data_IF_698592471064
#
_entry.id   IF_698592471064
#
_cell.length_a   1.000
_cell.length_b   1.000
_cell.length_c   1.000
_cell.angle_alpha   90.00
_cell.angle_beta   90.00
_cell.angle_gamma   90.00
#
_symmetry.space_group_name_H-M   'P 1'
#
loop_
_entity.id
_entity.type
_entity.pdbx_description
1 polymer ?
#
# COMPACT_ATOMS: atom_id res chain seq x y z
N UNK A 1 2.18 36.00 -62.28
CA UNK A 1 1.39 35.77 -61.29
C UNK A 1 1.89 33.82 -61.18
N UNK A 2 2.45 33.87 -59.80
CA UNK A 2 3.41 32.39 -59.26
C UNK A 2 2.26 31.70 -58.77
N UNK A 3 2.07 30.46 -59.33
CA UNK A 3 0.89 29.56 -58.83
C UNK A 3 -0.69 30.32 -59.22
N UNK A 4 -0.84 30.51 -60.05
CA UNK A 4 -1.99 31.57 -60.52
C UNK A 4 -2.62 32.30 -62.20
N UNK A 5 -3.44 32.64 -62.28
CA UNK A 5 -3.47 33.34 -63.05
C UNK A 5 -4.06 34.92 -62.70
N UNK A 6 -3.15 36.11 -63.71
CA UNK A 6 -3.51 37.36 -63.33
C UNK A 6 -4.48 37.80 -64.32
N UNK A 7 -5.57 38.14 -63.32
CA UNK A 7 -7.28 39.06 -63.89
C UNK A 7 -6.96 40.09 -64.03
N UNK A 8 -6.27 41.25 -63.35
CA UNK A 8 -6.22 42.17 -63.23
C UNK A 8 -4.91 42.96 -62.37
N UNK A 9 -4.83 44.12 -62.94
CA UNK A 9 -3.90 44.89 -61.76
C UNK A 9 -3.95 44.26 -60.63
N UNK A 10 -3.28 43.94 -59.72
CA UNK A 10 -2.89 43.27 -58.30
C UNK A 10 -3.68 42.34 -57.84
N UNK A 11 -4.46 42.02 -58.70
CA UNK A 11 -5.83 40.63 -58.57
C UNK A 11 -5.27 39.25 -59.27
N UNK A 12 -5.05 38.24 -58.71
CA UNK A 12 -4.80 37.20 -58.93
C UNK A 12 -6.11 36.43 -59.12
N UNK A 13 -6.44 35.34 -59.76
CA UNK A 13 -7.45 34.37 -60.16
C UNK A 13 -6.37 32.74 -59.61
N UNK A 14 -5.95 32.64 -58.55
CA UNK A 14 -5.16 31.26 -57.72
C UNK A 14 -5.66 29.83 -57.63
N UNK A 15 -4.96 28.90 -58.57
CA UNK A 15 -4.57 27.54 -58.93
C UNK A 15 -5.38 26.91 -57.66
N UNK A 16 -5.75 25.73 -58.06
CA UNK A 16 -6.88 25.37 -56.77
C UNK A 16 -5.98 24.33 -55.67
N UNK A 17 -5.74 25.22 -54.14
CA UNK A 17 -5.18 24.76 -53.46
C UNK A 17 -4.20 26.25 -53.18
N UNK A 18 -4.07 26.78 -53.60
CA UNK A 18 -3.34 28.52 -53.27
C UNK A 18 -4.48 29.50 -52.87
N UNK A 19 -3.92 30.46 -52.27
CA UNK A 19 -4.87 31.78 -51.69
C UNK A 19 -3.68 32.86 -52.29
N UNK A 20 -4.37 33.96 -52.24
CA UNK A 20 -3.66 35.22 -52.56
C UNK A 20 -3.12 36.08 -50.96
N UNK A 21 -1.57 35.90 -51.21
CA UNK A 21 -1.24 36.19 -49.95
C UNK A 21 -0.79 37.64 -50.20
N UNK A 22 -0.20 38.10 -51.56
CA UNK A 22 -0.16 39.38 -52.03
C UNK A 22 -0.56 39.53 -53.47
N UNK A 23 -0.49 41.16 -54.20
CA UNK A 23 -0.41 41.20 -55.26
C UNK A 23 0.42 40.44 -56.23
N UNK A 24 -0.39 39.76 -57.07
CA UNK A 24 0.16 38.65 -58.66
C UNK A 24 1.22 37.29 -57.49
N UNK A 25 0.86 37.13 -56.22
CA UNK A 25 1.69 35.78 -55.58
C UNK A 25 0.34 35.42 -54.80
N UNK A 26 0.34 33.71 -55.26
CA UNK A 26 -0.62 32.82 -54.42
C UNK A 26 0.29 31.79 -53.59
N UNK A 27 -0.17 31.91 -52.46
CA UNK A 27 0.56 31.12 -51.29
C UNK A 27 -0.20 29.60 -51.41
N UNK A 28 0.30 28.23 -51.44
CA UNK A 28 -0.01 27.30 -51.40
C UNK A 28 -1.07 27.16 -49.59
N UNK A 29 -1.92 26.46 -49.73
CA UNK A 29 -3.02 26.10 -49.01
C UNK A 29 -3.06 25.14 -47.92
N UNK A 30 -2.45 25.22 -46.27
CA UNK A 30 -2.40 23.47 -45.73
C UNK A 30 -3.51 24.37 -44.81
N UNK A 31 -4.85 23.39 -44.60
CA UNK A 31 -5.75 23.74 -44.42
C UNK A 31 -5.72 23.44 -42.49
N UNK A 32 -4.58 22.36 -41.89
CA UNK A 32 -4.16 21.89 -40.49
C UNK A 32 -3.20 23.17 -40.32
N UNK A 33 -2.37 23.91 -41.18
CA UNK A 33 -1.34 25.01 -41.13
C UNK A 33 0.29 23.53 -40.97
N UNK A 34 1.17 24.06 -41.16
CA UNK A 34 2.41 23.20 -41.13
C UNK A 34 3.23 23.92 -39.69
N UNK A 35 2.71 23.65 -38.41
CA UNK A 35 3.39 23.63 -37.42
C UNK A 35 5.07 23.06 -37.48
N UNK A 36 5.73 23.88 -37.13
CA UNK A 36 7.29 23.11 -37.02
C UNK A 36 7.38 23.01 -38.87
N UNK A 37 6.92 23.57 -39.59
CA UNK A 37 7.15 23.44 -40.63
C UNK A 37 6.76 24.59 -41.72
N UNK A 38 7.09 24.69 -42.90
CA UNK A 38 6.52 25.07 -44.23
C UNK A 38 5.65 24.67 -45.17
N UNK A 39 4.63 25.46 -45.58
CA UNK A 39 3.46 25.08 -46.43
C UNK A 39 4.51 25.50 -47.40
N UNK A 40 4.87 24.55 -48.70
CA UNK A 40 5.62 24.56 -49.88
C UNK A 40 4.63 24.12 -51.08
N UNK A 41 3.69 23.37 -50.80
CA UNK A 41 2.74 22.90 -51.80
C UNK A 41 1.68 22.81 -51.50
N UNK A 42 -0.22 22.70 -52.28
CA UNK A 42 -1.04 22.82 -51.84
C UNK A 42 -1.18 21.05 -50.82
N UNK A 43 -1.47 21.56 -49.22
CA UNK A 43 -1.67 19.95 -48.40
C UNK A 43 -0.56 19.28 -47.92
N UNK A 44 0.95 20.30 -48.12
CA UNK A 44 2.06 19.71 -48.49
C UNK A 44 3.12 20.51 -47.32
N UNK A 45 3.71 19.99 -46.30
CA UNK A 45 4.37 20.55 -45.00
C UNK A 45 6.02 20.34 -45.46
N UNK A 46 6.62 21.26 -45.27
CA UNK A 46 8.54 20.82 -45.45
C UNK A 46 8.77 21.01 -43.63
N UNK A 47 9.29 20.01 -43.00
CA UNK A 47 9.49 20.45 -42.13
C UNK A 47 10.93 21.57 -41.92
N UNK A 48 10.97 21.69 -40.76
CA UNK A 48 12.17 22.65 -39.84
C UNK A 48 13.19 21.28 -39.64
N UNK A 49 14.28 22.02 -39.86
CA UNK A 49 15.44 20.81 -39.18
C UNK A 49 15.15 20.42 -37.91
N UNK A 50 15.32 18.81 -37.98
CA UNK A 50 15.26 18.29 -36.13
C UNK A 50 13.83 17.72 -36.38
N UNK A 51 13.37 18.20 -37.52
CA UNK A 51 11.13 17.50 -37.49
C UNK A 51 10.85 16.56 -38.50
N UNK A 52 10.57 15.23 -38.06
CA UNK A 52 9.76 14.98 -39.71
C UNK A 52 8.44 14.36 -39.82
N UNK A 53 7.82 14.77 -40.88
CA UNK A 53 6.47 14.65 -41.19
C UNK A 53 5.96 13.35 -40.18
N UNK A 54 5.26 12.89 -39.66
CA UNK A 54 3.88 12.18 -39.30
C UNK A 54 2.64 11.41 -40.20
N UNK A 55 2.05 10.75 -40.11
CA UNK A 55 1.20 10.25 -40.90
C UNK A 55 0.05 11.22 -40.93
N UNK A 56 0.11 12.52 -40.68
CA UNK A 56 -0.67 12.82 -40.29
C UNK A 56 -0.83 14.15 -41.20
N UNK A 57 0.72 14.69 -41.41
CA UNK A 57 1.39 15.55 -42.13
C UNK A 57 1.60 16.86 -41.40
N UNK A 58 1.81 16.43 -39.85
CA UNK A 58 2.45 17.35 -39.15
C UNK A 58 3.87 16.89 -38.64
N UNK A 59 4.67 18.26 -38.59
CA UNK A 59 6.13 17.72 -38.07
C UNK A 59 6.29 17.60 -36.73
N UNK A 60 6.69 16.79 -36.74
CA UNK A 60 7.28 16.38 -35.16
C UNK A 60 8.25 16.11 -34.94
N UNK A 61 8.83 16.38 -33.82
CA UNK A 61 10.35 16.74 -33.28
C UNK A 61 10.93 14.99 -33.65
N UNK A 62 11.99 15.51 -34.11
CA UNK A 62 13.20 14.10 -33.88
C UNK A 62 13.87 14.03 -32.97
N UNK A 63 14.30 13.03 -31.96
CA UNK A 63 14.69 12.52 -30.89
C UNK A 63 15.94 11.61 -30.91
N UNK A 64 17.06 11.59 -30.97
CA UNK A 64 18.18 10.61 -31.74
C UNK A 64 17.97 8.94 -31.09
N UNK A 65 17.27 8.89 -29.72
CA UNK A 65 17.52 7.82 -28.74
C UNK A 65 16.03 7.66 -28.35
N UNK A 66 14.77 7.84 -29.33
CA UNK A 66 13.53 7.32 -28.77
C UNK A 66 13.25 7.51 -27.48
N UNK A 67 13.36 8.81 -26.75
CA UNK A 67 13.06 9.17 -25.49
C UNK A 67 11.91 8.01 -24.74
N UNK A 68 12.68 6.91 -24.33
CA UNK A 68 11.92 5.66 -23.49
C UNK A 68 11.47 6.07 -22.57
N UNK A 69 10.31 5.89 -22.27
CA UNK A 69 9.00 6.48 -20.70
C UNK A 69 8.65 7.93 -20.85
N UNK A 70 9.17 8.61 -21.98
CA UNK A 70 8.47 9.79 -22.46
C UNK A 70 8.25 9.98 -24.01
N UNK A 71 7.68 11.24 -24.09
CA UNK A 71 7.83 12.02 -25.68
C UNK A 71 8.47 12.73 -25.78
N UNK A 72 8.92 12.79 -27.17
CA UNK A 72 9.96 13.84 -27.60
C UNK A 72 8.51 15.74 -27.86
N UNK A 73 9.58 16.72 -27.47
CA UNK A 73 8.28 17.79 -27.32
C UNK A 73 9.43 19.06 -28.28
N UNK A 74 10.76 18.64 -28.56
CA UNK A 74 12.02 19.51 -29.55
C UNK A 74 12.86 18.80 -29.61
N UNK A 75 13.36 18.94 -31.26
CA UNK A 75 14.22 18.34 -31.08
C UNK A 75 15.38 18.20 -30.21
N UNK A 76 16.10 16.41 -30.52
CA UNK A 76 16.29 16.41 -29.04
C UNK A 76 16.25 16.78 -27.87
N UNK A 77 15.04 16.82 -27.32
CA UNK A 77 14.80 17.38 -26.22
C UNK A 77 13.36 16.50 -25.77
N UNK A 78 13.49 15.55 -24.58
CA UNK A 78 11.96 14.77 -24.37
C UNK A 78 11.58 15.37 -23.07
N UNK A 79 10.52 14.79 -22.72
CA UNK A 79 9.97 15.30 -21.88
C UNK A 79 9.57 13.77 -21.64
N UNK A 80 9.28 13.74 -19.68
CA UNK A 80 9.07 12.40 -19.07
C UNK A 80 8.15 12.18 -19.05
N UNK A 81 7.27 11.01 -18.98
CA UNK A 81 6.13 10.47 -18.48
C UNK A 81 5.64 10.79 -16.75
N UNK A 82 4.37 10.78 -16.48
CA UNK A 82 4.27 10.55 -15.35
C UNK A 82 4.52 10.03 -14.10
N UNK A 83 5.63 10.49 -13.15
CA UNK A 83 6.31 8.85 -12.53
C UNK A 83 7.60 8.60 -12.77
N UNK A 84 8.20 9.11 -14.08
CA UNK A 84 9.42 9.60 -15.07
C UNK A 84 10.05 10.52 -14.58
N UNK A 85 11.81 10.55 -13.82
CA UNK A 85 12.47 11.89 -14.47
C UNK A 85 13.98 11.40 -14.91
N UNK A 86 14.24 12.59 -15.18
CA UNK A 86 15.54 12.68 -16.17
C UNK A 86 16.55 12.42 -15.44
N UNK A 87 17.16 11.24 -15.97
CA UNK A 87 18.59 10.72 -15.47
C UNK A 87 19.86 11.79 -15.82
N UNK A 88 21.18 11.20 -15.16
CA UNK A 88 22.07 11.89 -15.77
C UNK A 88 22.55 12.06 -17.26
N UNK A 89 22.12 10.89 -17.45
CA UNK A 89 22.32 10.46 -19.00
C UNK A 89 20.83 10.69 -20.14
N UNK A 90 20.14 11.80 -19.73
CA UNK A 90 19.09 11.96 -20.71
C UNK A 90 17.79 11.48 -20.72
N UNK A 91 18.07 10.29 -20.33
CA UNK A 91 16.78 9.06 -20.18
C UNK A 91 15.53 9.06 -19.13
N UNK A 92 14.73 9.35 -18.73
CA UNK A 92 13.48 9.02 -18.28
C UNK A 92 13.72 7.81 -17.53
N UNK A 93 13.90 7.97 -16.44
CA UNK A 93 14.03 6.89 -14.92
C UNK A 93 12.93 7.04 -14.50
N UNK A 94 12.08 5.90 -13.79
CA UNK A 94 10.68 5.48 -13.05
C UNK A 94 11.62 6.23 -11.59
N UNK A 95 10.58 6.30 -11.02
CA UNK A 95 10.24 7.75 -9.45
C UNK A 95 9.63 7.01 -8.76
N UNK A 96 9.90 6.37 -7.49
CA UNK A 96 9.20 5.63 -6.43
C UNK A 96 9.82 6.81 -5.13
N UNK A 97 8.45 7.09 -4.97
CA UNK A 97 8.21 8.07 -3.75
C UNK A 97 8.91 7.93 -2.39
N UNK A 98 9.04 6.72 -1.63
CA UNK A 98 9.38 6.19 -0.63
C UNK A 98 10.73 5.33 -1.12
N UNK A 99 11.37 5.91 -1.99
CA UNK A 99 12.55 5.48 -2.18
C UNK A 99 12.63 3.54 -2.64
N UNK A 100 13.43 2.82 -2.58
CA UNK A 100 13.49 1.21 -2.95
C UNK A 100 14.61 0.80 -1.85
N UNK A 101 14.23 0.79 -0.53
CA UNK A 101 15.48 0.42 0.18
C UNK A 101 15.81 -1.24 -0.43
N UNK A 102 17.02 -1.69 0.01
CA UNK A 102 16.98 -3.35 -0.60
C UNK A 102 16.78 -3.19 -1.89
N UNK A 103 16.45 -2.66 -2.80
CA UNK A 103 16.17 -2.95 -4.55
C UNK A 103 16.20 -1.67 -5.21
N UNK A 104 15.68 -1.94 -6.55
CA UNK A 104 15.99 -1.03 -7.91
C UNK A 104 14.40 -0.85 -7.98
N UNK A 105 13.99 0.43 -8.04
CA UNK A 105 13.20 1.17 -8.58
C UNK A 105 12.95 0.72 -10.02
N UNK A 106 11.71 0.10 -10.40
CA UNK A 106 11.88 -0.77 -12.39
C UNK A 106 10.61 0.11 -13.04
N UNK A 107 9.55 0.54 -12.41
CA UNK A 107 8.30 1.35 -12.70
C UNK A 107 7.84 2.34 -11.40
N UNK A 108 7.27 3.20 -12.14
CA UNK A 108 6.70 4.22 -11.08
C UNK A 108 5.99 3.80 -10.14
N UNK A 109 7.00 3.97 -8.40
CA UNK A 109 6.35 3.26 -7.35
C UNK A 109 6.30 1.74 -7.28
N UNK A 110 7.36 1.33 -7.95
CA UNK A 110 6.92 -0.11 -8.14
C UNK A 110 8.88 -0.95 -8.07
N UNK A 111 8.80 -1.70 -7.17
CA UNK A 111 10.64 -2.00 -6.70
C UNK A 111 10.68 -2.95 -7.14
N UNK A 112 11.67 -3.38 -7.70
CA UNK A 112 12.05 -5.03 -7.48
C UNK A 112 13.23 -5.12 -6.50
N UNK A 113 12.88 -5.48 -5.61
CA UNK A 113 13.90 -6.44 -4.56
C UNK A 113 15.16 -6.91 -4.77
N UNK A 114 16.69 -6.80 -4.39
CA UNK A 114 17.76 -7.61 -4.76
C UNK A 114 17.37 -8.55 -3.98
N UNK A 115 18.59 -9.95 -4.31
CA UNK A 115 18.71 -11.42 -3.92
C UNK A 115 18.67 -11.23 -2.38
N UNK A 116 17.44 -12.25 -1.87
CA UNK A 116 17.45 -12.40 -0.68
C UNK A 116 16.81 -11.33 0.09
N UNK A 117 15.86 -10.65 -0.88
CA UNK A 117 14.81 -9.70 -0.18
C UNK A 117 13.94 -9.82 -0.78
N UNK A 118 12.45 -9.60 -0.42
CA UNK A 118 10.87 -9.83 -1.06
C UNK A 118 9.87 -8.53 -0.52
N UNK A 119 9.26 -8.20 -1.10
CA UNK A 119 7.93 -7.34 -1.42
C UNK A 119 7.12 -7.87 -0.33
N UNK A 120 7.06 -6.70 1.04
CA UNK A 120 5.97 -6.85 1.97
C UNK A 120 4.51 -6.24 1.63
N UNK A 121 3.38 -6.56 2.40
CA UNK A 121 2.23 -5.46 1.68
C UNK A 121 2.07 -3.95 2.12
N UNK A 122 3.67 -3.39 2.46
CA UNK A 122 3.56 -2.49 2.31
C UNK A 122 4.62 -1.73 1.34
N UNK A 123 4.69 -2.85 0.18
CA UNK A 123 5.62 -2.58 -0.71
C UNK A 123 7.10 -2.54 -0.58
N UNK A 124 7.88 -2.49 0.51
CA UNK A 124 8.99 -2.61 1.09
C UNK A 124 9.74 -3.86 1.11
N UNK A 125 11.25 -3.31 0.19
CA UNK A 125 12.13 -4.90 0.16
C UNK A 125 12.02 -5.38 1.65
N UNK A 126 12.04 -6.63 2.23
CA UNK A 126 12.11 -6.81 3.76
C UNK A 126 12.89 -8.34 3.62
N UNK A 127 13.98 -8.50 3.59
CA UNK A 127 15.16 -9.66 3.87
C UNK A 127 14.03 -11.09 4.37
N UNK A 128 14.66 -11.72 3.49
CA UNK A 128 14.31 -13.20 3.69
C UNK A 128 15.15 -14.51 4.20
N UNK A 129 15.02 -15.22 5.46
CA UNK A 129 15.13 -15.89 6.35
C UNK A 129 14.32 -17.24 5.85
N UNK A 130 15.08 -18.07 5.54
CA UNK A 130 14.90 -19.44 5.05
C UNK A 130 14.30 -19.86 6.43
N UNK A 131 14.81 -20.14 7.69
CA UNK A 131 14.03 -20.12 8.67
C UNK A 131 13.43 -18.70 9.58
N UNK A 132 12.00 -19.30 9.76
CA UNK A 132 11.90 -18.07 10.64
C UNK A 132 12.37 -17.69 11.87
N UNK A 133 12.30 -16.42 12.39
CA UNK A 133 12.98 -16.18 13.36
C UNK A 133 12.54 -15.80 14.43
N UNK A 134 11.97 -17.09 15.29
CA UNK A 134 11.35 -17.71 16.36
C UNK A 134 12.22 -16.24 17.24
N UNK A 135 10.79 -15.80 18.43
CA UNK A 135 11.82 -14.56 19.13
C UNK A 135 12.71 -13.48 18.80
N UNK A 136 12.87 -13.34 17.67
CA UNK A 136 13.55 -12.78 16.90
C UNK A 136 12.98 -11.43 15.66
N UNK A 137 14.05 -10.63 14.94
CA UNK A 137 13.29 -10.27 13.70
C UNK A 137 14.50 -10.51 12.49
N UNK A 138 13.97 -10.64 11.40
CA UNK A 138 15.26 -10.79 10.30
C UNK A 138 15.20 -9.48 9.64
N UNK A 139 16.97 -9.30 10.41
CA UNK A 139 17.50 -8.02 9.71
C UNK A 139 18.55 -7.71 8.52
N UNK A 140 18.64 -8.89 8.04
CA UNK A 140 18.99 -9.00 6.80
C UNK A 140 18.96 -10.52 6.15
N UNK A 141 18.90 -10.84 4.74
CA UNK A 141 19.34 -12.27 4.28
C UNK A 141 19.76 -12.93 5.36
N UNK A 142 18.87 -14.21 5.67
CA UNK A 142 19.41 -15.25 6.33
C UNK A 142 20.15 -14.62 7.92
N UNK A 143 19.76 -13.19 8.47
CA UNK A 143 20.23 -12.95 9.18
C UNK A 143 19.38 -12.99 10.45
N UNK A 144 19.32 -13.13 11.99
CA UNK A 144 18.16 -12.75 13.26
C UNK A 144 18.34 -12.28 13.90
N UNK A 145 18.14 -11.12 14.32
CA UNK A 145 18.22 -10.60 15.36
C UNK A 145 17.50 -10.70 16.29
N UNK A 146 17.98 -11.31 17.95
CA UNK A 146 17.10 -11.85 18.62
C UNK A 146 16.42 -10.85 19.82
N UNK A 147 15.03 -10.66 20.13
CA UNK A 147 14.38 -9.64 20.83
C UNK A 147 15.17 -9.57 22.43
N UNK A 148 15.17 -8.18 22.84
CA UNK A 148 15.62 -8.38 24.21
C UNK A 148 15.09 -9.74 25.05
N UNK A 149 16.22 -10.13 25.88
CA UNK A 149 16.10 -11.08 27.00
C UNK A 149 16.43 -12.24 26.10
N UNK A 150 16.62 -12.77 25.08
CA UNK A 150 17.09 -13.77 23.98
C UNK A 150 18.32 -13.72 23.18
N UNK A 151 19.08 -14.63 23.03
CA UNK A 151 20.16 -14.68 22.79
C UNK A 151 20.18 -15.92 21.52
N UNK A 152 21.31 -15.55 20.26
CA UNK A 152 21.28 -16.25 19.35
C UNK A 152 21.95 -17.57 19.57
N UNK A 153 21.46 -18.99 19.29
CA UNK A 153 21.73 -20.04 20.02
C UNK A 153 22.95 -21.03 18.66
N UNK A 154 23.32 -21.51 18.66
CA UNK A 154 24.25 -22.38 18.03
C UNK A 154 23.24 -23.30 17.00
N UNK A 155 21.86 -22.92 17.18
CA UNK A 155 21.25 -23.86 15.87
C UNK A 155 20.19 -22.57 15.25
N UNK A 156 20.90 -21.16 14.90
CA UNK A 156 19.88 -20.14 14.72
C UNK A 156 18.68 -20.18 15.44
N UNK A 157 18.50 -19.87 16.44
CA UNK A 157 17.37 -19.72 17.28
C UNK A 157 17.76 -19.02 18.55
N UNK A 158 16.70 -17.99 18.53
CA UNK A 158 16.50 -17.17 19.76
C UNK A 158 15.61 -17.65 21.17
N UNK A 159 17.18 -18.52 22.08
CA UNK A 159 16.68 -18.96 23.23
C UNK A 159 16.52 -17.75 24.10
N UNK A 160 15.36 -18.23 25.26
CA UNK A 160 15.57 -16.85 26.17
C UNK A 160 16.60 -16.87 27.52
N UNK A 161 16.91 -16.04 27.86
CA UNK A 161 18.10 -16.03 29.07
C UNK A 161 17.82 -15.65 30.12
N UNK A 162 18.01 -16.58 31.31
CA UNK A 162 17.41 -16.20 32.41
C UNK A 162 19.33 -16.08 32.99
N UNK A 163 19.22 -14.50 33.85
CA UNK A 163 20.05 -14.10 34.63
C UNK A 163 20.60 -14.89 35.73
N UNK A 164 21.46 -15.55 36.06
CA UNK A 164 21.94 -16.53 37.05
C UNK A 164 21.31 -18.18 36.79
N UNK A 165 20.68 -18.08 36.06
CA UNK A 165 20.54 -19.63 35.55
C UNK A 165 19.18 -20.51 36.27
N UNK A 166 18.66 -21.41 35.90
CA UNK A 166 17.50 -21.61 36.62
C UNK A 166 18.26 -23.41 37.23
N UNK A 167 17.82 -23.62 38.33
CA UNK A 167 17.90 -24.65 39.34
C UNK A 167 17.17 -25.89 38.93
N UNK A 168 17.61 -26.67 38.31
CA UNK A 168 16.90 -27.87 38.18
C UNK A 168 15.46 -27.72 37.15
N UNK A 169 16.37 -26.81 36.11
CA UNK A 169 15.05 -25.92 34.50
C UNK A 169 15.72 -25.59 34.01
N UNK A 170 14.98 -25.50 32.76
CA UNK A 170 15.01 -25.04 31.66
C UNK A 170 14.79 -23.23 31.53
N UNK A 171 14.90 -22.33 30.66
CA UNK A 171 14.19 -21.07 30.94
C UNK A 171 13.37 -21.53 29.81
N UNK A 172 12.09 -21.56 29.94
CA UNK A 172 10.64 -20.97 29.01
C UNK A 172 10.46 -19.44 28.58
N UNK A 173 10.87 -18.80 29.22
CA UNK A 173 10.88 -17.27 28.90
C UNK A 173 11.93 -16.87 29.08
N UNK A 174 12.53 -15.38 28.87
CA UNK A 174 13.54 -14.38 29.69
C UNK A 174 13.12 -14.11 31.01
N UNK A 175 14.44 -14.58 31.65
CA UNK A 175 13.86 -14.85 33.28
C UNK A 175 12.86 -15.59 34.11
N UNK A 176 12.44 -16.54 32.91
CA UNK A 176 11.56 -17.21 33.70
C UNK A 176 11.77 -19.05 33.65
N UNK A 177 11.84 -19.28 34.32
CA UNK A 177 12.41 -20.90 35.01
C UNK A 177 11.03 -22.31 34.97
N UNK A 178 11.53 -23.34 34.39
CA UNK A 178 10.47 -24.35 34.00
C UNK A 178 10.43 -25.11 35.89
N UNK A 179 9.72 -25.27 36.57
CA UNK A 179 9.60 -26.01 37.27
C UNK A 179 9.04 -27.16 37.44
N UNK A 180 10.34 -27.88 37.51
CA UNK A 180 9.59 -29.33 37.80
C UNK A 180 8.86 -29.84 38.85
N UNK A 181 7.75 -30.72 38.20
CA UNK A 181 6.83 -30.29 39.68
C UNK A 181 7.22 -32.37 39.85
N UNK A 182 8.60 -31.84 40.61
CA UNK A 182 8.54 -33.16 41.34
C UNK A 182 9.36 -32.91 43.15
N UNK A 183 9.89 -31.93 43.56
CA UNK A 183 10.40 -31.31 43.97
C UNK A 183 9.17 -30.34 45.05
N UNK A 184 8.29 -30.61 45.15
CA UNK A 184 6.95 -29.72 46.09
C UNK A 184 7.59 -29.78 47.47
N UNK A 185 8.44 -30.12 48.35
CA UNK A 185 9.27 -30.07 49.50
C UNK A 185 10.60 -28.85 49.14
N UNK A 186 10.63 -27.75 49.70
CA UNK A 186 11.34 -27.30 50.08
C UNK A 186 12.30 -26.73 48.80
N UNK A 187 12.27 -25.59 48.04
CA UNK A 187 13.47 -24.73 48.26
C UNK A 187 12.94 -23.25 48.25
N UNK A 188 12.76 -22.90 48.95
CA UNK A 188 13.30 -21.31 48.98
C UNK A 188 14.47 -20.79 48.96
N UNK A 189 14.37 -20.33 47.33
CA UNK A 189 15.03 -19.51 46.69
C UNK A 189 15.33 -18.11 47.45
N UNK A 190 14.93 -18.04 48.73
CA UNK A 190 15.35 -16.75 49.04
C UNK A 190 16.79 -16.76 49.35
N UNK A 191 16.89 -15.72 48.08
CA UNK A 191 18.08 -14.88 48.01
C UNK A 191 17.79 -14.29 46.32
N UNK A 192 17.02 -13.63 45.86
CA UNK A 192 17.01 -12.62 45.77
C UNK A 192 16.67 -11.98 47.17
N UNK A 193 17.86 -11.20 47.66
CA UNK A 193 17.54 -9.96 48.80
C UNK A 193 17.23 -8.78 48.04
N UNK A 194 15.37 -8.86 49.08
CA UNK A 194 15.35 -7.64 49.66
C UNK A 194 14.86 -7.56 51.11
N UNK A 195 16.62 -7.19 51.16
CA UNK A 195 16.68 -7.02 52.85
C UNK A 195 16.65 -5.05 52.85
N UNK A 196 15.51 -4.94 52.87
CA UNK A 196 15.40 -3.11 53.61
C UNK A 196 15.54 -3.78 55.32
N UNK A 197 16.89 -3.30 55.24
CA UNK A 197 17.60 -3.22 56.96
C UNK A 197 16.63 -2.68 57.85
N UNK A 198 15.72 -3.17 58.86
CA UNK A 198 15.50 -2.18 60.08
C UNK A 198 17.39 -2.04 61.36
N UNK A 199 17.13 -1.09 62.03
CA UNK A 199 18.38 -0.53 62.84
C UNK A 199 18.03 -1.38 64.11
N UNK A 200 18.48 -1.86 64.73
CA UNK A 200 18.98 -2.10 66.09
C UNK A 200 19.65 -1.11 67.11
N UNK A 201 19.70 -0.30 67.76
CA UNK A 201 20.50 0.43 68.85
C UNK A 201 20.16 -0.09 69.99
N UNK A 202 20.59 -1.04 70.78
CA UNK A 202 21.47 -0.53 72.29
C UNK A 202 21.99 -1.79 72.96
N UNK A 203 23.27 -1.59 73.33
CA UNK A 203 23.77 -2.51 74.64
C UNK A 203 24.84 -3.67 74.32
N UNK A 204 25.97 -3.54 74.34
CA UNK A 204 27.30 -3.91 74.92
C UNK A 204 27.91 -4.70 74.84
N UNK A 205 29.39 -4.77 74.95
CA UNK A 205 30.75 -5.40 75.16
C UNK A 205 30.98 -5.77 74.12
N UNK A 206 32.22 -6.15 73.36
CA UNK A 206 33.62 -5.23 74.26
C UNK A 206 34.45 -6.29 72.92
N UNK A 207 35.80 -5.51 72.78
CA UNK A 207 37.27 -5.87 72.36
C UNK A 207 37.29 -6.03 70.87
N UNK A 208 38.30 -5.44 70.25
CA UNK A 208 39.20 -5.24 69.59
C UNK A 208 39.90 -6.10 68.24
N UNK A 209 40.28 -5.55 67.30
CA UNK A 209 41.55 -5.25 66.85
C UNK A 209 41.11 -4.25 65.50
N UNK A 210 42.27 -3.63 65.75
CA UNK A 210 42.51 -1.78 65.01
C UNK A 210 42.74 -2.43 63.20
N UNK A 211 42.45 -1.73 62.52
CA UNK A 211 43.45 -0.52 61.57
C UNK A 211 42.43 0.43 60.83
N UNK A 212 43.02 1.44 60.94
CA UNK A 212 42.95 2.80 60.10
C UNK A 212 42.63 2.97 58.91
N UNK A 213 41.90 3.38 57.87
CA UNK A 213 41.84 4.67 56.99
C UNK A 213 40.91 5.74 56.64
N UNK A 214 40.89 6.70 56.89
CA UNK A 214 40.18 8.38 56.92
C UNK A 214 39.60 8.00 55.53
N UNK A 215 38.67 8.94 54.94
CA UNK A 215 38.07 9.94 54.75
C UNK A 215 36.68 10.30 54.59
N UNK A 216 36.26 11.69 54.84
CA UNK A 216 35.04 12.08 54.83
C UNK A 216 34.10 12.78 53.69
N UNK A 217 32.98 12.83 54.12
CA UNK A 217 31.91 14.59 53.73
C UNK A 217 30.70 13.60 53.21
N UNK A 218 29.29 14.02 53.71
CA UNK A 218 28.47 14.58 53.38
C UNK A 218 27.72 15.20 52.10
N UNK A 219 26.61 15.09 52.44
CA UNK A 219 25.74 16.09 52.57
C UNK A 219 24.00 15.94 52.31
N UNK A 220 23.13 16.00 53.56
CA UNK A 220 21.61 16.11 53.74
C UNK A 220 20.69 17.13 52.59
N UNK A 221 19.38 17.04 52.87
CA UNK A 221 18.15 16.47 53.34
C UNK A 221 17.10 17.24 52.33
N UNK A 222 16.25 16.41 53.45
CA UNK A 222 14.83 17.12 53.54
C UNK A 222 13.71 16.78 52.40
N UNK A 223 12.40 16.86 52.61
CA UNK A 223 11.36 16.76 53.79
C UNK A 223 10.23 16.78 52.46
N UNK A 224 8.88 16.60 53.54
CA UNK A 224 8.10 16.38 54.65
C UNK A 224 6.46 15.60 54.19
N UNK A 225 6.24 15.18 55.14
CA UNK A 225 4.43 15.64 55.63
C UNK A 225 3.85 14.70 55.24
N UNK A 226 3.28 13.13 55.98
CA UNK A 226 1.89 13.49 56.71
C UNK A 226 0.37 13.72 56.42
N UNK A 227 -0.63 12.88 56.50
CA UNK A 227 -1.03 12.14 58.16
C UNK A 227 -1.64 10.59 57.65
N UNK A 228 -1.74 9.59 58.37
CA UNK A 228 -2.48 8.99 59.45
C UNK A 228 -3.89 8.30 59.10
N UNK A 229 -4.31 7.28 59.55
CA UNK A 229 -5.37 6.20 59.46
C UNK A 229 -4.74 4.63 59.74
N UNK A 230 -4.74 4.50 61.17
CA UNK A 230 -4.69 3.23 61.65
C UNK A 230 -6.33 2.49 61.77
N UNK A 231 -6.63 1.39 61.59
CA UNK A 231 -7.34 0.21 61.38
C UNK A 231 -6.95 -1.11 61.24
N UNK A 232 -6.61 -1.63 62.54
CA UNK A 232 -6.26 -2.97 62.71
C UNK A 232 -7.26 -4.31 61.48
N UNK A 233 -6.94 -5.36 60.93
CA UNK A 233 -7.64 -6.42 60.35
C UNK A 233 -7.21 -7.06 59.71
N UNK A 234 -6.87 -8.39 59.70
CA UNK A 234 -7.09 -9.73 59.44
C UNK A 234 -6.22 -9.62 58.06
N UNK A 235 -4.98 -10.55 58.00
CA UNK A 235 -4.52 -11.06 56.89
C UNK A 235 -4.64 -12.26 57.11
N UNK A 236 -5.99 -12.41 55.37
CA UNK A 236 -5.87 -13.14 54.63
C UNK A 236 -6.92 -13.08 53.20
N UNK A 237 -7.25 -11.85 52.91
CA UNK A 237 -7.48 -11.33 51.97
C UNK A 237 -7.09 -10.68 50.70
N UNK A 238 -5.83 -11.21 50.34
CA UNK A 238 -4.56 -10.32 49.72
C UNK A 238 -4.30 -11.09 48.42
N UNK A 239 -4.35 -12.32 49.09
CA UNK A 239 -4.19 -13.36 47.40
C UNK A 239 -4.75 -13.54 46.79
N UNK A 240 -6.67 -12.59 46.95
CA UNK A 240 -7.83 -13.00 45.76
C UNK A 240 -7.81 -11.69 45.24
N UNK A 241 -7.00 -10.73 45.46
CA UNK A 241 -7.17 -9.23 45.22
C UNK A 241 -6.03 -8.88 43.74
N UNK A 242 -4.97 -9.57 44.23
CA UNK A 242 -3.93 -9.00 42.87
C UNK A 242 -4.20 -10.55 41.96
N UNK A 243 -5.19 -11.41 41.94
CA UNK A 243 -5.14 -12.27 40.96
C UNK A 243 -6.68 -11.93 39.67
N UNK A 244 -7.65 -10.50 40.50
CA UNK A 244 -8.41 -10.08 39.53
C UNK A 244 -8.28 -8.95 38.63
N UNK A 245 -7.29 -8.06 39.40
CA UNK A 245 -6.41 -6.75 38.90
C UNK A 245 -5.44 -7.38 37.26
N UNK A 246 -5.27 -8.54 37.35
CA UNK A 246 -4.51 -8.51 36.49
C UNK A 246 -5.00 -9.57 35.25
N UNK A 247 -6.01 -9.95 35.80
CA UNK A 247 -6.85 -10.69 34.72
C UNK A 247 -7.81 -9.24 33.67
N UNK A 248 -7.87 -8.05 34.33
CA UNK A 248 -8.35 -6.82 33.87
C UNK A 248 -7.85 -6.84 32.53
N UNK A 249 -6.09 -5.74 32.75
CA UNK A 249 -5.41 -5.30 31.62
C UNK A 249 -5.24 -6.16 30.74
N UNK A 250 -5.17 -7.41 31.17
CA UNK A 250 -5.04 -8.30 29.36
C UNK A 250 -6.06 -8.69 28.68
N UNK A 251 -7.72 -8.72 29.12
CA UNK A 251 -8.96 -8.89 28.07
C UNK A 251 -9.38 -7.11 27.85
N UNK A 252 -9.20 -6.42 28.61
CA UNK A 252 -9.75 -5.14 27.84
C UNK A 252 -8.57 -4.76 27.01
N UNK A 253 -9.91 -4.42 25.62
CA UNK A 253 -8.67 -4.20 24.39
C UNK A 253 -9.71 -2.81 23.73
N UNK A 254 -9.04 -1.34 24.00
CA UNK A 254 -9.44 -0.16 23.76
C UNK A 254 -10.26 0.31 24.61
N UNK A 255 -10.05 0.04 25.90
CA UNK A 255 -10.37 0.99 27.09
C UNK A 255 -9.33 0.55 28.29
N UNK A 256 -9.53 1.69 29.47
CA UNK A 256 -8.70 1.87 30.84
C UNK A 256 -9.57 0.50 31.73
N UNK A 257 -8.72 -0.12 32.50
CA UNK A 257 -9.52 -0.95 33.21
C UNK A 257 -9.48 -0.19 35.15
N UNK A 258 -10.83 -0.40 35.46
CA UNK A 258 -10.84 0.49 37.04
C UNK A 258 -11.47 -0.77 37.88
N UNK A 259 -11.13 -1.03 38.62
CA UNK A 259 -11.85 -2.01 39.94
C UNK A 259 -12.16 -3.00 39.06
N UNK A 260 -11.37 -3.58 38.38
CA UNK A 260 -11.60 -4.87 38.19
C UNK A 260 -12.89 -4.90 36.46
N UNK A 261 -13.20 -3.31 36.32
CA UNK A 261 -14.73 -3.49 35.17
C UNK A 261 -13.52 -2.80 34.25
N UNK A 262 -13.80 -3.33 32.59
CA UNK A 262 -13.48 -2.69 31.33
C UNK A 262 -14.19 -1.01 31.11
N UNK A 263 -13.31 -0.14 31.43
CA UNK A 263 -13.84 1.33 30.39
C UNK A 263 -13.58 1.84 29.78
N UNK A 264 -14.55 1.68 28.33
CA UNK A 264 -13.77 2.39 27.23
C UNK A 264 -13.48 3.60 26.71
N UNK A 265 -12.39 4.01 25.90
CA UNK A 265 -12.04 4.84 25.84
C UNK A 265 -12.84 6.00 24.90
N UNK A 266 -13.00 7.50 24.78
CA UNK A 266 -13.96 8.12 24.19
C UNK A 266 -14.37 7.49 22.90
N UNK A 267 -15.17 7.02 21.78
CA UNK A 267 -15.73 6.54 20.75
C UNK A 267 -15.86 5.07 20.59
N UNK A 268 -15.95 4.54 21.87
CA UNK A 268 -15.72 2.72 22.05
C UNK A 268 -17.38 2.57 22.58
N UNK A 269 -17.89 1.64 22.82
CA UNK A 269 -19.15 1.02 23.32
C UNK A 269 -18.18 -0.45 24.28
N UNK A 270 -19.01 -0.90 25.22
CA UNK A 270 -18.75 -2.19 25.61
C UNK A 270 -19.36 -3.47 25.16
N UNK A 271 -18.97 -4.21 24.94
CA UNK A 271 -20.37 -5.40 24.18
C UNK A 271 -19.44 -6.67 25.06
N UNK A 272 -20.43 -7.41 26.19
CA UNK A 272 -20.19 -8.15 26.51
C UNK A 272 -20.29 -9.62 25.70
N UNK A 273 -19.41 -10.17 25.83
CA UNK A 273 -18.99 -11.89 24.73
C UNK A 273 -18.85 -12.82 26.30
N UNK A 274 -19.13 -13.97 25.56
CA UNK A 274 -18.67 -15.23 26.92
C UNK A 274 -17.08 -14.80 27.24
N UNK A 275 -16.70 -14.92 28.70
CA UNK A 275 -15.52 -14.49 29.26
C UNK A 275 -14.68 -13.61 28.42
N UNK A 276 -15.61 -12.13 27.77
CA UNK A 276 -14.49 -10.74 27.38
C UNK A 276 -15.04 -10.09 27.27
N UNK A 277 -14.54 -9.29 28.04
CA UNK A 277 -15.05 -6.94 27.56
C UNK A 277 -14.13 -6.93 27.03
N UNK A 278 -14.90 -6.36 25.57
CA UNK A 278 -14.77 -6.11 24.32
C UNK A 278 -14.98 -4.58 24.38
N UNK A 279 -13.96 -3.17 24.12
CA UNK A 279 -14.83 -2.19 23.23
C UNK A 279 -14.56 -2.20 22.00
N UNK A 280 -15.41 -1.85 21.46
CA UNK A 280 -15.82 -1.89 20.08
C UNK A 280 -16.03 -0.72 19.64
N UNK A 281 -15.28 -0.21 18.60
CA UNK A 281 -15.23 1.59 17.99
C UNK A 281 -16.61 1.58 17.67
N UNK A 282 -17.53 2.71 17.77
CA UNK A 282 -18.39 3.80 17.72
C UNK A 282 -18.48 3.91 16.16
N UNK A 283 -18.83 3.13 15.28
CA UNK A 283 -18.45 3.09 14.15
C UNK A 283 -20.10 4.09 13.71
N UNK A 284 -19.57 5.14 13.26
CA UNK A 284 -20.95 5.68 12.54
C UNK A 284 -21.38 4.95 11.50
N UNK A 285 -22.22 4.60 11.71
CA UNK A 285 -22.97 3.90 10.43
C UNK A 285 -23.40 4.94 9.37
N UNK A 286 -22.69 5.42 8.60
CA UNK A 286 -22.84 6.12 7.74
C UNK A 286 -21.80 6.63 6.39
N UNK A 287 -20.54 5.85 6.23
CA UNK A 287 -19.72 6.57 4.89
C UNK A 287 -19.04 5.02 4.06
N UNK A 288 -19.27 3.74 4.43
CA UNK A 288 -18.80 2.40 3.67
C UNK A 288 -19.62 2.11 2.47
N UNK A 289 -20.86 2.46 2.44
CA UNK A 289 -22.24 2.03 1.60
C UNK A 289 -21.89 3.12 0.50
N UNK A 290 -21.89 4.59 0.95
CA UNK A 290 -21.46 5.49 -0.64
C UNK A 290 -20.75 5.32 -1.56
N UNK A 291 -19.80 4.77 -1.17
CA UNK A 291 -18.52 4.82 -2.30
C UNK A 291 -19.14 3.80 -2.91
N UNK A 292 -19.93 2.34 -2.74
CA UNK A 292 -20.05 1.32 -3.77
C UNK A 292 -21.27 1.62 -3.82
N UNK A 293 -22.25 2.47 -3.38
CA UNK A 293 -23.38 3.43 -4.06
C UNK A 293 -23.60 3.51 -5.21
N UNK A 294 -22.78 3.95 -5.49
CA UNK A 294 -22.14 5.11 -6.71
C UNK A 294 -21.61 4.04 -7.42
N UNK A 295 -20.58 3.69 -7.58
CA UNK A 295 -20.15 2.27 -8.41
C UNK A 295 -21.08 1.80 -8.43
N UNK A 296 -22.27 1.15 -8.03
CA UNK A 296 -23.52 0.62 -8.74
C UNK A 296 -24.50 1.28 -9.50
N UNK A 297 -24.66 2.27 -9.33
CA UNK A 297 -25.54 3.15 -10.24
C UNK A 297 -24.68 3.46 -10.97
N UNK A 298 -23.22 3.76 -11.49
CA UNK A 298 -22.52 3.99 -12.50
C UNK A 298 -22.63 2.38 -13.15
N UNK A 299 -22.67 0.83 -12.74
CA UNK A 299 -22.80 -0.02 -13.25
C UNK A 299 -24.20 0.07 -13.58
N UNK A 300 -24.96 0.56 -13.08
CA UNK A 300 -26.46 0.52 -13.33
C UNK A 300 -26.51 1.07 -15.07
N UNK A 301 -26.12 2.27 -14.98
CA UNK A 301 -26.75 3.46 -15.90
C UNK A 301 -26.07 2.32 -17.16
N UNK A 302 -24.49 1.92 -16.76
CA UNK A 302 -24.19 1.35 -18.26
C UNK A 302 -24.80 0.14 -18.79
N UNK A 303 -25.22 -0.22 -17.63
CA UNK A 303 -25.44 -1.61 -18.12
C UNK A 303 -26.92 -1.79 -19.14
N UNK A 304 -28.03 -0.90 -18.65
CA UNK A 304 -28.99 -1.05 -19.42
C UNK A 304 -28.82 -0.57 -20.76
N UNK A 305 -28.13 0.87 -21.30
CA UNK A 305 -27.64 1.06 -22.84
C UNK A 305 -27.14 0.16 -23.16
N UNK A 306 -26.19 -0.88 -22.30
CA UNK A 306 -25.43 -1.81 -23.40
C UNK A 306 -26.37 -3.03 -23.68
N UNK A 307 -27.68 -3.38 -22.51
CA UNK A 307 -28.43 -4.24 -22.95
C UNK A 307 -29.14 -4.08 -24.47
N UNK A 308 -29.78 -2.59 -24.63
CA UNK A 308 -30.34 -2.09 -25.58
C UNK A 308 -29.61 -1.93 -26.78
N UNK A 309 -28.64 -1.52 -26.77
CA UNK A 309 -27.34 -1.76 -27.86
C UNK A 309 -27.23 -3.32 -28.44
N UNK A 310 -27.38 -4.48 -27.11
CA UNK A 310 -27.02 -5.45 -27.72
C UNK A 310 -28.69 -6.15 -28.56
N UNK A 311 -29.40 -5.95 -28.07
CA UNK A 311 -31.15 -6.15 -28.55
C UNK A 311 -30.91 -5.53 -29.37
N UNK A 312 -30.36 -4.67 -29.77
CA UNK A 312 -30.66 -3.58 -30.94
C UNK A 312 -29.78 -4.00 -32.07
N UNK A 313 -28.25 -4.82 -31.99
CA UNK A 313 -27.71 -5.67 -32.56
C UNK A 313 -28.15 -7.26 -33.05
N UNK A 314 -28.70 -7.80 -32.23
CA UNK A 314 -29.72 -8.83 -32.33
C UNK A 314 -30.58 -8.56 -33.44
N UNK A 315 -31.90 -7.96 -33.32
CA UNK A 315 -32.84 -7.21 -34.40
C UNK A 315 -32.43 -7.06 -35.38
N UNK A 316 -31.29 -6.16 -35.60
CA UNK A 316 -30.67 -5.91 -37.09
C UNK A 316 -29.79 -7.57 -37.77
N UNK A 317 -29.68 -8.00 -36.92
CA UNK A 317 -28.70 -9.52 -37.43
C UNK A 317 -29.96 -10.03 -37.94
N UNK A 318 -31.08 -10.11 -36.89
CA UNK A 318 -31.93 -11.28 -37.22
C UNK A 318 -33.08 -10.96 -38.71
N UNK A 319 -33.27 -9.39 -38.54
CA UNK A 319 -34.21 -8.90 -39.78
C UNK A 319 -33.19 -9.20 -41.02
N UNK A 320 -31.85 -8.85 -40.85
CA UNK A 320 -30.83 -8.69 -42.07
C UNK A 320 -30.95 -10.40 -41.87
N UNK A 321 -30.85 -11.56 -41.28
CA UNK A 321 -31.22 -13.40 -41.54
C UNK A 321 -32.53 -13.16 -42.42
N UNK A 322 -33.83 -12.66 -42.09
CA UNK A 322 -34.65 -12.64 -42.63
C UNK A 322 -34.98 -12.11 -43.76
N UNK A 323 -35.03 -11.18 -44.06
CA UNK A 323 -34.83 -10.56 -45.43
C UNK A 323 -33.90 -11.10 -46.37
N UNK A 324 -32.54 -12.08 -46.10
CA UNK A 324 -32.05 -12.64 -47.01
C UNK A 324 -32.41 -13.80 -47.47
N UNK A 325 -33.08 -14.47 -46.15
CA UNK A 325 -34.49 -15.99 -46.32
C UNK A 325 -35.29 -15.76 -47.62
N UNK A 326 -36.16 -14.53 -47.75
CA UNK A 326 -37.13 -13.94 -48.26
C UNK A 326 -36.62 -13.44 -49.51
N UNK A 327 -34.89 -12.90 -49.56
CA UNK A 327 -34.40 -12.81 -50.90
C UNK A 327 -34.19 -14.09 -51.62
N UNK A 328 -33.68 -14.92 -51.04
CA UNK A 328 -33.39 -15.96 -51.64
C UNK A 328 -34.59 -17.25 -52.11
N UNK A 329 -35.87 -17.04 -51.31
CA UNK A 329 -36.94 -17.69 -51.63
C UNK A 329 -37.98 -17.25 -52.77
N UNK A 330 -37.79 -15.65 -52.64
CA UNK A 330 -38.18 -15.12 -54.37
C UNK A 330 -37.49 -15.28 -55.18
N UNK A 331 -36.09 -15.77 -55.22
CA UNK A 331 -35.04 -15.68 -56.46
C UNK A 331 -35.31 -17.37 -57.00
N UNK A 332 -35.65 -18.04 -55.85
CA UNK A 332 -36.15 -20.25 -56.18
C UNK A 332 -37.49 -19.86 -56.62
N UNK A 333 -38.37 -19.29 -56.54
CA UNK A 333 -39.70 -19.28 -56.76
C UNK A 333 -40.27 -20.19 -55.99
N UNK A 334 -39.97 -20.08 -54.41
CA UNK A 334 -41.09 -20.84 -53.81
C UNK A 334 -41.93 -20.25 -52.94
N UNK A 335 -42.07 -18.89 -53.19
CA UNK A 335 -43.52 -18.37 -52.52
C UNK A 335 -44.64 -18.75 -53.09
N UNK A 336 -44.92 -19.20 -54.15
CA UNK A 336 -46.30 -19.76 -55.26
C UNK A 336 -46.02 -20.92 -55.16
N UNK A 337 -45.33 -21.64 -54.37
CA UNK A 337 -45.32 -23.14 -54.27
C UNK A 337 -46.46 -24.06 -53.06
N UNK A 338 -46.31 -23.28 -51.75
CA UNK A 338 -47.43 -23.25 -50.64
C UNK A 338 -48.46 -23.35 -50.83
N UNK A 339 -49.27 -22.69 -52.00
CA UNK A 339 -50.59 -22.31 -52.06
C UNK A 339 -51.49 -23.53 -53.07
N UNK A 340 -50.72 -24.34 -53.70
CA UNK A 340 -51.13 -25.33 -54.76
C UNK A 340 -50.92 -26.56 -54.12
N UNK A 341 -50.43 -27.25 -52.81
CA UNK A 341 -50.25 -28.40 -52.76
C UNK A 341 -51.31 -28.95 -52.13
N UNK A 342 -52.61 -29.73 -53.45
CA UNK A 342 -53.62 -30.40 -52.81
C UNK A 342 -52.82 -31.59 -51.64
N UNK A 343 -53.55 -31.73 -50.66
CA UNK A 343 -53.30 -32.96 -50.02
C UNK A 343 -54.23 -33.71 -50.37
N UNK A 344 -53.90 -34.88 -51.03
CA UNK A 344 -54.61 -36.03 -51.32
C UNK A 344 -53.97 -37.04 -49.93
N UNK A 345 -55.50 -37.26 -49.05
CA UNK A 345 -55.62 -37.99 -48.27
C UNK A 345 -55.73 -39.37 -48.92
N UNK A 346 -55.20 -40.59 -48.96
CA UNK A 346 -55.35 -41.51 -49.41
C UNK A 346 -56.01 -42.41 -48.31
N UNK A 347 -57.48 -43.32 -48.71
CA UNK A 347 -58.65 -43.47 -47.68
C UNK A 347 -57.92 -44.76 -46.57
#
# INVERSE_FOLDING_TARGET
CLNGRCVARETSDCNKGYSQSAPNICDPVCLSGCPNGQCVASETCHCNKGYSLNSTNICDPICSGECPNGRCIAPEKCECFNGFRKSKTETCEPVCSNGCMNGQCISPNTCECFGGYALNKENECVPICSTECQNGTCMAPETCECYKGFLMSSHNRCEPVCEGGCVKGHCIAPGICSVHSTDLLFSTSTRGSVLTTPLPARESRMFSYDNDDDSDEDYNNSGDGKNDGEYSGDSSKTKGFFEAKFRCDNRCIHGTCQDDSCVCDDGYVLEEQEDKDICVAITPAGSAFLKHFRLYIILAVFSLPLALLILCILCRISCKKTYNVTKRENQIGLKNMARNADIVRVP
#
